data_IF_164164592142
#
_entry.id   IF_164164592142
#
_cell.length_a   1.000
_cell.length_b   1.000
_cell.length_c   1.000
_cell.angle_alpha   90.00
_cell.angle_beta   90.00
_cell.angle_gamma   90.00
#
_symmetry.space_group_name_H-M   'P 1'
#
loop_
_entity.id
_entity.type
_entity.pdbx_description
1 polymer ?
#
# COMPACT_ATOMS: atom_id res chain seq x y z
N UNK A 1 -12.18 5.48 -8.77
CA UNK A 1 -11.18 6.02 -7.37
C UNK A 1 -9.84 5.38 -7.92
N UNK A 2 -8.40 5.87 -7.80
CA UNK A 2 -7.24 5.23 -8.03
C UNK A 2 -6.68 4.12 -6.73
N UNK A 3 -6.06 3.10 -6.89
CA UNK A 3 -5.22 2.59 -5.97
C UNK A 3 -4.16 3.56 -5.30
N UNK A 4 -4.36 4.65 -4.70
CA UNK A 4 -3.07 5.43 -4.26
C UNK A 4 -2.45 5.05 -2.89
N UNK A 5 -1.72 4.42 -2.69
CA UNK A 5 -0.72 3.28 -1.36
C UNK A 5 -1.62 2.77 -1.05
N UNK A 6 -1.83 2.49 0.72
CA UNK A 6 -2.43 1.32 1.40
C UNK A 6 -4.00 2.43 1.82
N UNK A 7 -4.01 3.47 1.56
CA UNK A 7 -4.99 4.37 1.78
C UNK A 7 -6.50 4.01 1.18
N UNK A 8 -6.23 4.17 -0.17
CA UNK A 8 -7.24 3.29 -1.21
C UNK A 8 -7.79 2.25 -0.39
N UNK A 9 -7.35 1.88 0.08
CA UNK A 9 -8.04 -0.08 0.05
C UNK A 9 -9.50 0.03 1.47
N UNK A 10 -8.91 0.13 2.58
CA UNK A 10 -10.35 0.78 3.24
C UNK A 10 -11.56 1.51 2.68
N UNK A 11 -11.06 2.65 1.65
CA UNK A 11 -11.95 3.25 1.22
C UNK A 11 -12.94 2.48 0.46
N UNK A 12 -12.31 1.76 -0.82
CA UNK A 12 -13.07 0.71 -1.36
C UNK A 12 -13.60 0.19 -0.72
N UNK A 13 -13.27 -0.95 0.42
CA UNK A 13 -14.37 -1.98 1.05
C UNK A 13 -15.18 -1.07 2.00
N UNK A 14 -14.97 -0.10 2.41
CA UNK A 14 -16.15 0.63 3.05
C UNK A 14 -17.18 0.82 2.19
N UNK A 15 -17.10 1.63 0.82
CA UNK A 15 -17.67 1.97 0.05
C UNK A 15 -18.05 1.02 -0.52
N UNK A 16 -17.80 -0.31 -1.11
CA UNK A 16 -18.30 -1.54 -1.64
C UNK A 16 -19.50 -2.44 -0.78
N UNK A 17 -19.56 -1.88 0.85
CA UNK A 17 -21.03 -2.41 1.78
C UNK A 17 -21.97 -2.07 0.99
N UNK A 18 -21.65 -0.52 0.28
CA UNK A 18 -23.28 0.91 -0.09
C UNK A 18 -23.98 -0.50 -1.36
N UNK A 19 -25.15 -0.16 -1.29
CA UNK A 19 -25.65 -0.71 -2.37
C UNK A 19 -25.84 0.33 -3.34
N UNK A 20 -25.65 1.05 -2.95
CA UNK A 20 -25.89 2.51 -3.74
C UNK A 20 -24.83 3.27 -4.52
N UNK A 21 -23.37 2.15 -4.49
CA UNK A 21 -21.96 2.80 -5.11
C UNK A 21 -21.70 1.75 -5.80
N UNK A 22 -21.52 2.03 -7.04
CA UNK A 22 -20.46 1.19 -7.44
C UNK A 22 -18.97 1.81 -7.87
N UNK A 23 -17.97 0.71 -7.14
CA UNK A 23 -16.76 0.96 -6.93
C UNK A 23 -15.80 0.19 -7.96
N UNK A 24 -15.14 1.28 -8.55
CA UNK A 24 -14.08 0.84 -9.34
C UNK A 24 -12.64 1.15 -8.90
N UNK A 25 -12.17 0.54 -8.87
CA UNK A 25 -10.38 0.33 -8.59
C UNK A 25 -9.38 0.51 -9.70
N UNK A 26 -9.05 1.68 -10.18
CA UNK A 26 -8.08 2.03 -10.97
C UNK A 26 -6.45 2.06 -10.39
N UNK A 27 -5.66 1.02 -11.43
CA UNK A 27 -4.25 0.86 -11.29
C UNK A 27 -3.42 2.43 -11.14
N UNK A 28 -2.82 2.82 -10.56
CA UNK A 28 -1.82 4.43 -10.89
C UNK A 28 -1.43 3.86 -11.89
N UNK A 29 -0.53 2.73 -12.41
CA UNK A 29 -0.17 3.06 -13.74
C UNK A 29 -1.11 3.25 -14.95
N UNK A 30 -2.17 2.68 -14.86
CA UNK A 30 -3.20 3.21 -16.16
C UNK A 30 -3.22 4.38 -15.95
N UNK A 31 -3.89 5.23 -15.33
CA UNK A 31 -3.93 6.54 -14.33
C UNK A 31 -2.82 7.10 -15.20
N UNK A 32 -1.76 7.36 -14.81
CA UNK A 32 -0.82 7.52 -15.34
C UNK A 32 -0.29 7.74 -16.72
N UNK A 33 -0.23 6.22 -17.13
CA UNK A 33 -0.06 6.13 -19.08
C UNK A 33 -1.45 7.37 -19.72
N UNK A 34 -2.18 6.95 -19.30
CA UNK A 34 -3.59 7.74 -19.58
C UNK A 34 -3.18 9.48 -19.85
N UNK A 35 -2.63 10.00 -18.56
CA UNK A 35 -2.40 11.66 -18.70
C UNK A 35 -1.57 11.72 -19.68
N UNK A 36 -0.20 10.96 -19.51
CA UNK A 36 0.63 11.36 -20.63
C UNK A 36 0.29 10.75 -22.31
N UNK A 37 -0.32 10.09 -22.25
CA UNK A 37 -1.49 9.71 -23.61
C UNK A 37 -2.13 11.28 -23.74
N UNK A 38 -2.92 11.76 -22.83
CA UNK A 38 -3.58 12.90 -22.80
C UNK A 38 -2.09 14.71 -23.19
N UNK A 39 -0.55 13.92 -23.04
CA UNK A 39 0.51 14.91 -22.67
C UNK A 39 0.20 16.08 -22.01
N UNK A 40 -0.60 15.47 -20.53
CA UNK A 40 -0.79 16.01 -19.60
C UNK A 40 0.53 16.17 -19.25
N UNK A 41 1.36 17.62 -18.73
CA UNK A 41 2.69 17.25 -18.54
C UNK A 41 2.79 17.92 -16.59
N UNK A 42 1.96 19.11 -16.70
CA UNK A 42 1.88 19.32 -15.02
C UNK A 42 0.99 18.55 -14.54
N UNK A 43 1.66 18.24 -12.83
CA UNK A 43 1.11 17.22 -11.72
C UNK A 43 0.41 18.49 -10.54
N UNK A 44 -0.90 18.08 -10.21
CA UNK A 44 -1.41 19.07 -9.70
C UNK A 44 -2.78 18.53 -9.17
N UNK A 45 -3.08 18.52 -7.98
CA UNK A 45 -4.60 18.26 -7.35
C UNK A 45 -5.76 17.59 -8.42
N UNK A 46 -5.95 19.23 -8.94
CA UNK A 46 -7.26 19.68 -9.96
C UNK A 46 -6.77 19.01 -11.17
N UNK A 47 -5.86 18.50 -11.87
CA UNK A 47 -5.15 18.02 -12.98
C UNK A 47 -5.53 16.78 -12.61
N UNK A 48 -4.67 15.99 -11.99
CA UNK A 48 -4.84 14.70 -11.62
C UNK A 48 -6.60 14.16 -11.48
N UNK A 49 -7.67 14.99 -10.82
CA UNK A 49 -8.80 14.83 -10.59
C UNK A 49 -9.59 14.92 -11.95
N UNK A 50 -8.95 15.68 -13.02
CA UNK A 50 -10.14 15.79 -14.47
C UNK A 50 -9.16 14.77 -15.51
N UNK A 51 -7.87 14.22 -15.17
CA UNK A 51 -7.59 12.76 -15.71
C UNK A 51 -8.04 11.81 -15.25
N UNK A 52 -8.41 11.61 -13.79
CA UNK A 52 -8.94 10.42 -13.86
C UNK A 52 -10.72 10.34 -13.95
N UNK A 53 -11.32 11.90 -13.81
CA UNK A 53 -12.80 11.77 -14.35
C UNK A 53 -12.78 11.40 -15.84
N UNK A 54 -11.78 11.85 -16.90
CA UNK A 54 -12.02 11.82 -18.26
C UNK A 54 -11.06 10.20 -18.46
N UNK A 55 -11.17 9.54 -17.60
CA UNK A 55 -10.74 7.95 -17.78
C UNK A 55 -11.16 7.12 -17.50
N UNK A 56 -12.58 7.67 -16.74
CA UNK A 56 -13.83 7.21 -16.10
C UNK A 56 -14.53 7.52 -17.24
N UNK A 57 -14.80 8.15 -17.81
CA UNK A 57 -15.67 8.51 -19.21
C UNK A 57 -15.28 7.61 -20.45
N UNK A 58 -14.18 7.53 -20.71
CA UNK A 58 -13.45 7.14 -22.03
C UNK A 58 -13.35 5.49 -21.89
N UNK A 59 -12.98 5.00 -20.42
CA UNK A 59 -12.40 3.36 -20.56
C UNK A 59 -13.95 2.68 -19.87
N UNK A 60 -14.09 0.92 -20.35
CA UNK A 60 -14.67 0.49 -19.43
C UNK A 60 -14.76 0.57 -17.76
N UNK A 61 -15.18 0.64 -17.04
CA UNK A 61 -14.71 0.82 -15.81
C UNK A 61 -15.63 -0.69 -15.64
N UNK A 62 -14.65 -1.53 -14.93
CA UNK A 62 -14.85 -2.71 -14.42
C UNK A 62 -15.16 -2.74 -12.24
N UNK A 63 -16.56 -3.01 -12.10
CA UNK A 63 -16.76 -3.10 -10.81
C UNK A 63 -15.44 -3.92 -10.19
N UNK A 64 -15.32 -3.19 -9.02
CA UNK A 64 -14.25 -3.80 -7.79
C UNK A 64 -14.79 -4.88 -7.28
N UNK A 65 -14.56 -5.89 -7.21
CA UNK A 65 -14.90 -6.89 -6.32
C UNK A 65 -14.13 -7.20 -5.15
N UNK A 66 -14.64 -7.15 -3.87
CA UNK A 66 -14.32 -6.77 -2.81
C UNK A 66 -13.80 -8.43 -2.81
N UNK A 67 -12.47 -8.44 -2.20
CA UNK A 67 -11.41 -9.99 -1.58
C UNK A 67 -12.48 -10.34 -0.83
N UNK A 68 -12.76 -11.84 -0.29
CA UNK A 68 -13.39 -12.54 1.05
C UNK A 68 -13.00 -11.80 1.87
N UNK A 69 -13.51 -11.99 3.30
CA UNK A 69 -13.15 -11.89 4.83
C UNK A 69 -12.03 -12.63 5.25
N UNK A 70 -11.93 -13.83 5.07
CA UNK A 70 -11.40 -14.85 4.48
C UNK A 70 -9.55 -14.52 3.86
N UNK A 71 -9.95 -14.06 2.95
CA UNK A 71 -8.47 -13.22 1.84
C UNK A 71 -8.51 -12.09 2.71
N UNK A 72 -9.41 -11.25 3.05
CA UNK A 72 -8.72 -9.97 3.69
C UNK A 72 -7.42 -10.45 4.84
N UNK A 73 -8.57 -11.32 5.51
CA UNK A 73 -7.73 -11.93 7.09
C UNK A 73 -6.27 -12.64 6.85
N UNK A 74 -6.63 -13.33 5.56
CA UNK A 74 -5.09 -14.06 5.35
C UNK A 74 -4.16 -13.44 4.73
N UNK A 75 -4.12 -12.22 4.38
CA UNK A 75 -3.61 -11.19 4.02
C UNK A 75 -3.09 -10.07 4.60
N UNK A 76 -3.80 -9.48 6.05
CA UNK A 76 -3.62 -9.20 6.90
C UNK A 76 -2.31 -10.10 7.81
N UNK A 77 -2.47 -10.94 8.53
CA UNK A 77 -2.00 -11.75 9.01
C UNK A 77 -0.38 -12.09 8.12
N UNK A 78 -0.67 -12.64 6.84
CA UNK A 78 1.12 -12.66 6.05
C UNK A 78 1.71 -11.77 6.08
N UNK A 79 1.26 -10.38 6.01
CA UNK A 79 2.18 -9.11 6.00
C UNK A 79 2.32 -9.01 7.63
N UNK A 80 1.54 -9.32 8.29
CA UNK A 80 2.07 -9.15 10.21
C UNK A 80 3.16 -10.09 10.50
N UNK A 81 3.22 -11.16 9.80
CA UNK A 81 4.35 -11.99 9.84
C UNK A 81 5.61 -11.33 8.99
N UNK A 82 5.72 -11.35 7.98
CA UNK A 82 6.48 -10.52 7.07
C UNK A 82 7.38 -9.56 7.61
N UNK A 83 6.20 -8.65 8.30
CA UNK A 83 7.13 -7.40 9.17
C UNK A 83 7.86 -7.90 9.89
N UNK A 84 7.10 -9.06 11.43
CA UNK A 84 7.69 -9.53 12.54
C UNK A 84 9.19 -10.52 12.04
N UNK A 85 8.79 -11.06 10.94
CA UNK A 85 10.57 -11.59 10.63
C UNK A 85 11.11 -10.69 9.56
N UNK A 86 11.08 -9.58 9.23
CA UNK A 86 11.89 -8.50 8.85
C UNK A 86 12.44 -8.12 10.24
N UNK A 87 11.44 -7.33 11.55
CA UNK A 87 12.22 -6.99 12.44
C UNK A 87 13.22 -8.11 13.10
N UNK A 88 12.89 -9.21 13.44
CA UNK A 88 13.36 -10.39 13.75
C UNK A 88 14.93 -10.30 13.06
N UNK A 89 15.14 -10.15 11.70
CA UNK A 89 16.25 -10.23 11.11
C UNK A 89 17.36 -9.26 11.22
N UNK A 90 16.48 -8.06 11.37
CA UNK A 90 17.04 -6.35 11.80
C UNK A 90 17.30 -6.64 12.96
N UNK A 91 17.08 -6.88 14.01
CA UNK A 91 17.81 -7.21 15.61
C UNK A 91 18.52 -8.31 15.48
N UNK A 92 18.85 -9.24 14.88
CA UNK A 92 19.85 -10.17 14.89
C UNK A 92 20.90 -9.41 14.33
N UNK A 93 20.99 -9.02 13.08
CA UNK A 93 21.88 -8.35 12.44
C UNK A 93 22.73 -6.93 13.67
N UNK A 94 21.70 -6.45 13.95
CA UNK A 94 22.44 -5.31 15.01
C UNK A 94 22.92 -5.91 16.27
N UNK A 95 22.13 -6.74 16.58
CA UNK A 95 22.83 -7.79 17.83
C UNK A 95 24.49 -8.19 16.83
N UNK A 96 24.70 -8.56 16.07
CA UNK A 96 25.50 -9.60 15.70
C UNK A 96 26.39 -8.21 15.43
N UNK A 97 26.50 -6.96 14.65
CA UNK A 97 27.37 -5.79 14.87
C UNK A 97 28.10 -5.31 16.16
N UNK A 98 26.83 -5.33 16.93
CA UNK A 98 26.95 -4.91 18.12
C UNK A 98 28.21 -5.42 19.11
N UNK A 99 27.95 -7.18 19.01
CA UNK A 99 29.24 -7.69 19.40
C UNK A 99 30.40 -7.79 18.52
N UNK A 100 30.89 -6.79 17.97
CA UNK A 100 32.04 -6.82 17.44
C UNK A 100 33.24 -5.90 18.09
N UNK A 101 32.54 -5.19 18.78
CA UNK A 101 33.55 -4.36 19.42
C UNK A 101 33.24 -4.46 21.07
N UNK A 102 34.50 -4.34 21.77
CA UNK A 102 34.14 -4.66 22.94
C UNK A 102 33.61 -3.40 23.83
N UNK A 103 33.75 -2.00 23.11
CA UNK A 103 33.35 -0.98 23.44
C UNK A 103 31.76 -1.07 23.83
N UNK A 104 30.92 -2.07 23.19
CA UNK A 104 29.46 -1.79 23.31
C UNK A 104 28.78 -2.10 24.46
N UNK A 105 28.35 -0.81 25.14
CA UNK A 105 27.41 -0.97 26.74
C UNK A 105 27.05 -1.89 26.95
N UNK A 106 26.59 -2.95 28.01
CA UNK A 106 25.94 -4.28 28.46
C UNK A 106 24.63 -4.00 28.19
N UNK A 107 24.39 -2.68 28.72
CA UNK A 107 22.43 -2.50 28.65
C UNK A 107 22.10 -2.49 27.29
N UNK A 108 22.98 -2.26 26.15
CA UNK A 108 22.86 -1.89 24.84
C UNK A 108 22.51 -3.38 24.66
N UNK A 109 23.22 -4.27 24.77
CA UNK A 109 23.49 -5.55 24.34
C UNK A 109 22.61 -6.65 25.07
N UNK A 110 21.76 -6.49 26.32
CA UNK A 110 20.67 -6.89 26.92
C UNK A 110 19.27 -6.24 25.99
N UNK A 111 19.22 -5.09 26.06
CA UNK A 111 17.30 -4.47 25.08
C UNK A 111 17.59 -5.53 23.57
N UNK A 112 18.71 -5.54 22.99
CA UNK A 112 18.54 -6.31 21.55
C UNK A 112 18.43 -7.84 21.53
N UNK A 113 18.79 -8.24 22.92
CA UNK A 113 19.04 -9.56 22.73
C UNK A 113 17.10 -9.68 22.68
N UNK A 114 16.68 -10.56 21.90
CA UNK A 114 15.05 -11.17 21.83
C UNK A 114 14.93 -11.96 22.50
#
# INVERSE_FOLDING_TARGET
MEATGMHHFDLAVALSRSEKITVTVINPKAAHNFAKALMQRCKTDSIDADVLASYAERMPLVQWQRPSEEALALRALARRISATNKIKAQVKNQLGALMVTQETPEVILTQTKV
#
